data_IF_833820503724
#
_entry.id   IF_833820503724
#
_cell.length_a   1.000
_cell.length_b   1.000
_cell.length_c   1.000
_cell.angle_alpha   90.00
_cell.angle_beta   90.00
_cell.angle_gamma   90.00
#
_symmetry.space_group_name_H-M   'P 1'
#
loop_
_entity.id
_entity.type
_entity.pdbx_description
1 polymer ?
#
# COMPACT_ATOMS: atom_id res chain seq x y z
N UNK A 1 -30.59 53.38 34.40
CA UNK A 1 -30.98 52.47 32.90
C UNK A 1 -29.71 52.58 32.76
N UNK A 2 -28.10 51.74 32.12
CA UNK A 2 -27.54 51.97 31.38
C UNK A 2 -27.22 50.50 30.33
N UNK A 3 -27.08 51.42 29.23
CA UNK A 3 -27.48 50.51 27.79
C UNK A 3 -25.65 49.91 27.73
N UNK A 4 -25.33 48.50 28.32
CA UNK A 4 -24.17 48.30 27.66
C UNK A 4 -24.48 48.15 26.27
N UNK A 5 -23.11 48.77 25.75
CA UNK A 5 -23.17 48.97 24.11
C UNK A 5 -22.60 47.18 23.63
N UNK A 6 -23.64 46.96 22.32
CA UNK A 6 -23.21 45.65 21.90
C UNK A 6 -22.13 45.80 20.98
N UNK A 7 -20.98 45.94 21.69
CA UNK A 7 -19.89 45.79 20.79
C UNK A 7 -19.68 44.53 20.03
N UNK A 8 -20.16 44.67 18.48
CA UNK A 8 -20.07 43.55 17.79
C UNK A 8 -18.13 42.78 17.64
N UNK A 9 -18.24 42.20 18.46
CA UNK A 9 -16.72 41.82 18.41
C UNK A 9 -16.36 40.93 17.14
N UNK A 10 -16.11 41.00 15.77
CA UNK A 10 -16.09 40.37 15.08
C UNK A 10 -15.45 38.98 15.46
N UNK A 11 -15.68 37.71 15.08
CA UNK A 11 -14.92 36.47 15.32
C UNK A 11 -13.65 36.48 15.40
N UNK A 12 -12.52 36.26 15.64
CA UNK A 12 -10.96 36.44 15.50
C UNK A 12 -10.90 35.60 13.92
N UNK A 13 -9.85 36.20 13.55
CA UNK A 13 -9.77 35.12 11.96
C UNK A 13 -9.21 34.21 12.44
N UNK A 14 -9.33 32.95 11.69
CA UNK A 14 -9.43 31.85 11.73
C UNK A 14 -8.32 31.20 11.13
N UNK A 15 -7.10 31.66 11.52
CA UNK A 15 -5.66 31.77 11.33
C UNK A 15 -5.55 29.93 11.26
N UNK A 16 -5.95 29.19 11.95
CA UNK A 16 -5.34 27.61 11.87
C UNK A 16 -6.34 27.34 10.47
N UNK A 17 -7.05 27.71 9.81
CA UNK A 17 -7.37 27.51 8.45
C UNK A 17 -6.49 27.63 7.41
N UNK A 18 -6.06 28.95 7.16
CA UNK A 18 -5.10 29.20 6.73
C UNK A 18 -3.79 28.48 6.61
N UNK A 19 -3.24 27.94 7.78
CA UNK A 19 -2.11 27.05 7.99
C UNK A 19 -2.36 25.65 7.77
N UNK A 20 -3.72 25.25 7.66
CA UNK A 20 -3.86 23.64 7.82
C UNK A 20 -3.84 23.81 5.94
N UNK A 21 -4.38 25.04 5.05
CA UNK A 21 -4.43 25.15 4.25
C UNK A 21 -3.11 25.15 3.24
N UNK A 22 -1.86 25.90 4.19
CA UNK A 22 -0.79 26.03 3.46
C UNK A 22 0.45 24.81 3.76
N UNK A 23 -0.26 23.82 5.04
CA UNK A 23 0.14 22.69 4.82
C UNK A 23 0.02 22.01 3.41
N UNK A 24 -1.60 21.86 3.44
CA UNK A 24 -2.36 20.77 1.78
C UNK A 24 -1.51 21.47 1.15
N UNK A 25 -1.30 22.66 0.83
CA UNK A 25 -0.49 23.16 -0.40
C UNK A 25 1.09 23.11 -0.80
N UNK A 26 1.40 23.21 0.74
CA UNK A 26 3.23 22.12 0.72
C UNK A 26 3.17 20.84 0.68
N UNK A 27 2.47 20.46 1.17
CA UNK A 27 2.30 18.66 0.96
C UNK A 27 2.16 18.31 -0.69
N UNK A 28 1.01 19.14 -1.17
CA UNK A 28 0.43 19.19 -2.95
C UNK A 28 1.90 18.96 -3.71
N UNK A 29 2.97 20.61 -3.64
CA UNK A 29 4.15 21.13 -4.24
C UNK A 29 5.40 19.31 -3.85
N UNK A 30 5.38 19.34 -2.89
CA UNK A 30 6.02 18.05 -2.48
C UNK A 30 6.17 17.13 -3.18
N UNK A 31 4.69 16.68 -3.11
CA UNK A 31 4.03 14.95 -4.07
C UNK A 31 4.72 15.61 -5.57
N UNK A 32 4.06 16.63 -6.08
CA UNK A 32 4.27 17.10 -7.33
C UNK A 32 5.68 16.69 -8.00
N UNK A 33 6.29 17.46 -7.71
CA UNK A 33 7.82 16.97 -7.33
C UNK A 33 8.56 16.32 -7.14
N UNK A 34 7.93 15.60 -6.29
CA UNK A 34 8.62 14.01 -6.27
C UNK A 34 8.37 12.87 -7.52
N UNK A 35 6.85 13.01 -7.30
CA UNK A 35 6.37 12.36 -8.44
C UNK A 35 6.66 12.46 -10.08
N UNK A 36 6.68 13.59 -10.11
CA UNK A 36 7.21 14.39 -11.15
C UNK A 36 9.11 13.89 -11.89
N UNK A 37 9.98 13.64 -10.95
CA UNK A 37 11.42 13.45 -10.97
C UNK A 37 11.60 12.18 -11.20
N UNK A 38 10.60 11.60 -10.38
CA UNK A 38 10.50 10.07 -10.53
C UNK A 38 9.69 9.54 -11.82
N UNK A 39 9.19 9.95 -12.22
CA UNK A 39 8.55 10.12 -14.03
C UNK A 39 9.75 10.60 -14.81
N UNK A 40 10.12 11.09 -15.17
CA UNK A 40 10.91 11.80 -16.14
C UNK A 40 12.48 11.01 -15.88
N UNK A 41 12.71 10.67 -14.56
CA UNK A 41 13.68 9.30 -14.70
C UNK A 41 13.34 7.90 -15.19
N UNK A 42 12.10 7.99 -14.89
CA UNK A 42 11.09 6.66 -15.57
C UNK A 42 10.97 6.10 -17.11
N UNK A 43 10.77 7.59 -17.47
CA UNK A 43 10.94 7.87 -19.04
C UNK A 43 11.83 7.56 -19.63
N UNK A 44 13.06 8.71 -19.06
CA UNK A 44 14.45 8.50 -19.63
C UNK A 44 15.17 7.09 -19.58
N UNK A 45 14.58 6.27 -18.86
CA UNK A 45 15.26 4.73 -18.66
C UNK A 45 14.77 3.99 -19.60
N UNK A 46 13.21 4.27 -19.57
CA UNK A 46 12.41 3.62 -20.88
C UNK A 46 13.24 3.98 -22.47
N UNK A 47 13.17 5.11 -22.42
CA UNK A 47 13.92 5.72 -23.79
C UNK A 47 15.17 4.94 -24.43
N UNK A 48 16.27 4.91 -23.05
CA UNK A 48 17.18 5.20 -23.49
C UNK A 48 17.46 3.26 -23.67
N UNK A 49 17.07 2.63 -22.27
CA UNK A 49 17.48 0.99 -22.10
C UNK A 49 16.48 0.08 -22.83
N UNK A 50 15.42 0.80 -22.94
CA UNK A 50 14.27 -0.29 -23.79
C UNK A 50 13.92 -1.62 -23.03
N UNK A 51 14.43 -2.73 -23.53
CA UNK A 51 14.07 -4.15 -22.46
C UNK A 51 14.85 -4.18 -22.07
N UNK A 52 16.44 -3.35 -21.61
CA UNK A 52 17.00 -3.67 -20.55
C UNK A 52 16.18 -3.34 -19.09
N UNK A 53 16.08 -2.55 -19.37
CA UNK A 53 14.99 -1.09 -18.11
C UNK A 53 13.48 -2.33 -17.89
N UNK A 54 12.88 -2.50 -18.84
CA UNK A 54 11.35 -3.10 -18.92
C UNK A 54 11.25 -4.19 -18.33
N UNK A 55 12.28 -5.21 -18.93
CA UNK A 55 12.11 -6.82 -18.61
C UNK A 55 12.20 -7.28 -16.73
N UNK A 56 13.28 -6.35 -16.46
CA UNK A 56 13.41 -6.40 -14.98
C UNK A 56 11.67 -6.29 -14.30
N UNK A 57 11.44 -4.64 -14.56
CA UNK A 57 10.35 -3.65 -14.29
C UNK A 57 9.25 -4.83 -14.35
N UNK A 58 8.63 -5.61 -15.57
CA UNK A 58 8.03 -6.11 -15.62
C UNK A 58 7.85 -7.28 -14.78
N UNK A 59 9.12 -7.89 -14.53
CA UNK A 59 9.13 -9.52 -13.96
C UNK A 59 8.72 -8.88 -12.51
N UNK A 60 8.96 -7.49 -11.85
CA UNK A 60 9.01 -7.00 -10.41
C UNK A 60 7.55 -7.07 -10.55
N UNK A 61 7.00 -6.33 -11.03
CA UNK A 61 5.40 -5.52 -10.87
C UNK A 61 4.74 -7.01 -11.33
N UNK A 62 4.89 -8.54 -12.15
CA UNK A 62 4.36 -9.22 -11.93
C UNK A 62 4.48 -9.88 -10.46
N UNK A 63 5.42 -10.13 -10.10
CA UNK A 63 5.77 -10.09 -8.47
C UNK A 63 5.02 -9.76 -7.75
N UNK A 64 5.27 -8.61 -7.47
CA UNK A 64 4.28 -7.81 -6.47
C UNK A 64 3.18 -7.86 -6.70
N UNK A 65 2.00 -8.01 -8.41
CA UNK A 65 1.11 -8.36 -7.46
C UNK A 65 0.11 -9.76 -7.45
N UNK A 66 1.70 -10.70 -7.52
CA UNK A 66 0.57 -12.14 -7.63
C UNK A 66 1.21 -12.22 -5.71
N UNK A 67 2.14 -12.20 -5.18
CA UNK A 67 2.35 -11.95 -4.02
C UNK A 67 1.45 -11.15 -2.97
N UNK A 68 1.27 -9.89 -3.74
CA UNK A 68 0.57 -8.94 -2.69
C UNK A 68 -1.02 -9.62 -3.23
N UNK A 69 -1.75 -10.08 -3.97
CA UNK A 69 -3.23 -11.34 -3.82
C UNK A 69 -2.96 -11.62 -3.24
N UNK A 70 -1.68 -12.95 -2.89
CA UNK A 70 -1.73 -14.07 -2.01
C UNK A 70 -1.95 -13.91 -0.30
N UNK A 71 -0.83 -12.89 -0.03
CA UNK A 71 -0.62 -12.68 0.80
C UNK A 71 -1.33 -11.37 1.64
N UNK A 72 -2.41 -10.32 0.96
CA UNK A 72 -2.45 -9.22 1.63
C UNK A 72 -4.07 -9.50 1.67
N UNK A 73 -4.67 -9.92 0.35
CA UNK A 73 -6.11 -9.43 0.23
C UNK A 73 -6.44 -11.08 0.55
N UNK A 74 -7.79 -10.51 1.16
CA UNK A 74 -8.48 -10.90 2.16
C UNK A 74 -10.36 -11.76 1.42
N UNK A 75 -10.43 -12.75 1.40
CA UNK A 75 -12.09 -13.03 0.88
C UNK A 75 -13.32 -12.63 1.99
N UNK A 76 -12.34 -12.43 3.26
CA UNK A 76 -13.56 -12.80 4.16
C UNK A 76 -14.74 -11.29 3.85
N UNK A 77 -16.05 -11.57 3.07
CA UNK A 77 -16.43 -10.11 2.64
C UNK A 77 -17.57 -10.01 3.96
N UNK A 78 -18.07 -11.33 4.66
CA UNK A 78 -19.06 -11.88 5.86
C UNK A 78 -18.72 -10.55 6.88
N UNK A 79 -16.78 -10.83 7.79
CA UNK A 79 -16.40 -10.33 8.43
C UNK A 79 -15.88 -8.83 8.42
N UNK A 80 -15.29 -8.71 7.29
CA UNK A 80 -15.52 -7.01 6.66
C UNK A 80 -14.81 -6.06 7.85
N UNK A 81 -13.75 -7.24 8.69
CA UNK A 81 -12.96 -5.91 9.66
C UNK A 81 -12.24 -5.92 9.22
N UNK A 82 -11.21 -4.49 9.34
CA UNK A 82 -10.18 -3.82 9.26
C UNK A 82 -9.85 -3.49 10.53
N UNK A 83 -8.29 -3.87 10.99
CA UNK A 83 -7.87 -3.44 12.22
C UNK A 83 -7.29 -2.30 11.98
N UNK A 84 -6.58 -1.70 10.53
CA UNK A 84 -6.12 -0.22 10.21
C UNK A 84 -7.47 0.58 10.39
N UNK A 85 -8.33 0.35 9.51
CA UNK A 85 -9.40 1.11 9.84
C UNK A 85 -10.49 1.38 10.75
N UNK A 86 -10.32 0.32 11.64
CA UNK A 86 -10.74 0.58 13.49
C UNK A 86 -9.49 1.06 14.42
N UNK A 87 -8.38 1.32 14.09
CA UNK A 87 -7.97 2.20 14.38
C UNK A 87 -7.84 3.61 13.90
N UNK A 88 -8.07 3.83 12.43
CA UNK A 88 -7.74 5.31 12.31
C UNK A 88 -9.24 5.69 12.83
N UNK A 89 -10.36 5.09 12.78
CA UNK A 89 -11.72 4.90 13.28
C UNK A 89 -11.46 5.52 14.87
N UNK A 90 -10.97 4.98 15.66
CA UNK A 90 -10.48 5.30 17.13
C UNK A 90 -10.28 6.70 17.28
N UNK A 91 -8.86 6.44 16.99
CA UNK A 91 -7.80 8.02 16.77
C UNK A 91 -8.64 9.23 16.50
N UNK A 92 -9.53 9.12 15.47
CA UNK A 92 -10.40 10.32 14.77
C UNK A 92 -11.12 10.66 15.95
N UNK A 93 -11.86 9.34 16.63
CA UNK A 93 -12.60 10.00 17.63
C UNK A 93 -11.89 9.92 19.27
N UNK A 94 -10.87 9.60 19.15
CA UNK A 94 -10.14 10.40 20.47
C UNK A 94 -9.67 11.54 20.47
N UNK A 95 -9.38 12.04 18.91
CA UNK A 95 -8.85 13.55 19.21
C UNK A 95 -9.89 14.36 18.89
N UNK A 96 -11.18 13.95 18.67
CA UNK A 96 -12.62 14.68 18.06
C UNK A 96 -13.11 14.56 19.83
N UNK A 97 -12.88 13.67 21.18
CA UNK A 97 -13.53 13.63 21.94
C UNK A 97 -12.52 14.46 23.12
N UNK A 98 -12.69 15.87 23.25
CA UNK A 98 -12.51 16.37 24.24
C UNK A 98 -12.43 16.67 26.11
N UNK A 99 -12.09 15.63 26.30
CA UNK A 99 -11.87 15.28 27.73
C UNK A 99 -12.78 15.12 28.85
N UNK A 100 -14.38 14.83 28.01
CA UNK A 100 -15.62 15.02 28.64
C UNK A 100 -16.58 13.60 28.76
N UNK A 101 -16.10 12.32 28.12
CA UNK A 101 -16.62 11.24 28.24
C UNK A 101 -15.33 10.14 28.91
N UNK A 102 -16.78 9.48 29.54
CA UNK A 102 -15.82 7.83 29.66
C UNK A 102 -15.29 7.52 28.76
N UNK A 103 -14.07 6.63 28.17
CA UNK A 103 -13.54 5.52 27.08
C UNK A 103 -14.14 4.27 27.00
N UNK A 104 -14.58 4.22 28.14
CA UNK A 104 -14.99 2.54 28.01
C UNK A 104 -16.40 2.40 26.88
N UNK A 105 -17.52 3.56 27.22
CA UNK A 105 -18.73 4.00 26.48
C UNK A 105 -18.50 4.55 24.82
N UNK A 106 -17.50 5.04 24.55
CA UNK A 106 -17.25 5.57 23.23
C UNK A 106 -16.62 5.13 21.90
N UNK A 107 -15.92 3.71 22.58
CA UNK A 107 -15.30 2.71 21.58
C UNK A 107 -16.60 1.57 21.16
N UNK A 108 -16.77 1.72 19.98
CA UNK A 108 -17.22 0.41 19.73
C UNK A 108 -15.99 -0.75 19.66
N UNK A 109 -16.61 -1.81 19.81
CA UNK A 109 -15.32 -3.19 20.49
C UNK A 109 -15.31 -3.55 18.64
N UNK A 110 -13.81 -4.07 18.47
CA UNK A 110 -13.65 -4.58 16.95
C UNK A 110 -14.33 -5.53 16.74
N UNK A 111 -14.82 -6.78 17.47
CA UNK A 111 -15.65 -7.39 16.93
C UNK A 111 -16.90 -6.96 15.76
N UNK A 112 -17.52 -6.15 16.35
CA UNK A 112 -18.67 -4.96 15.95
C UNK A 112 -18.28 -4.23 14.67
N UNK A 113 -16.89 -4.06 14.54
CA UNK A 113 -16.11 -3.03 13.59
C UNK A 113 -16.59 -3.52 12.38
N UNK A 114 -17.31 -3.33 10.98
CA UNK A 114 -17.25 -3.71 9.81
C UNK A 114 -17.62 -2.46 8.94
N UNK A 115 -16.42 -2.71 7.55
CA UNK A 115 -16.63 -1.66 6.50
C UNK A 115 -17.78 -2.23 5.85
N UNK A 116 -18.33 -1.73 5.12
CA UNK A 116 -19.64 -1.26 3.53
C UNK A 116 -18.09 -2.11 2.89
N UNK A 117 -19.43 -3.27 1.69
CA UNK A 117 -18.98 -3.76 1.10
C UNK A 117 -17.67 -2.69 -0.20
N UNK A 118 -18.29 -1.84 -0.80
CA UNK A 118 -17.56 -0.72 -1.78
C UNK A 118 -16.06 -0.69 -0.86
N UNK A 119 -16.25 -0.04 0.12
CA UNK A 119 -15.19 0.65 1.21
C UNK A 119 -13.96 -0.89 1.49
N UNK A 120 -14.58 -2.03 1.65
CA UNK A 120 -13.64 -3.48 2.03
C UNK A 120 -13.21 -3.38 0.46
N UNK A 121 -13.74 -3.73 -0.31
CA UNK A 121 -13.11 -4.05 -1.95
C UNK A 121 -12.33 -2.97 -2.33
N UNK A 122 -12.57 -1.14 -2.22
CA UNK A 122 -11.02 -0.46 -2.48
C UNK A 122 -10.12 -0.57 -1.26
N UNK A 123 -10.43 -1.05 -0.28
CA UNK A 123 -9.46 -1.11 1.13
C UNK A 123 -8.51 -2.63 0.22
N UNK A 124 -8.78 -3.94 -0.11
CA UNK A 124 -8.10 -5.13 -0.43
C UNK A 124 -6.96 -3.93 -1.66
N UNK A 125 -7.89 -2.98 -2.75
CA UNK A 125 -6.74 -3.10 -3.77
C UNK A 125 -5.99 -2.12 -2.96
N UNK A 126 -6.24 -1.32 -2.58
CA UNK A 126 -5.29 0.16 -1.64
C UNK A 126 -4.38 -0.85 -0.83
N UNK A 127 -4.34 -1.53 -0.14
CA UNK A 127 -3.67 -2.62 0.64
C UNK A 127 -2.81 -3.09 -0.35
N UNK A 128 -2.80 -3.45 -1.66
CA UNK A 128 -1.64 -3.80 -2.59
C UNK A 128 -0.94 -2.83 -3.47
N UNK A 129 -1.85 -1.55 -3.48
CA UNK A 129 -0.87 -0.36 -4.02
C UNK A 129 -0.20 0.06 -2.66
N UNK A 130 -0.44 0.14 -1.80
CA UNK A 130 0.61 0.33 -0.30
C UNK A 130 1.66 -0.62 0.30
N UNK A 131 1.15 -1.88 0.07
CA UNK A 131 2.28 -2.87 0.73
C UNK A 131 2.55 -3.58 -0.83
N UNK A 132 2.27 -3.57 -1.33
CA UNK A 132 3.37 -4.27 -3.02
C UNK A 132 4.39 -4.29 -3.16
N UNK A 133 5.05 -3.10 -2.61
CA UNK A 133 6.20 -2.68 -2.77
C UNK A 133 7.23 -3.84 -2.01
N UNK A 134 6.38 -4.38 -0.87
CA UNK A 134 7.12 -5.59 -0.06
C UNK A 134 7.49 -6.78 -0.77
N UNK A 135 6.55 -6.93 -1.87
CA UNK A 135 6.54 -8.00 -2.92
C UNK A 135 7.65 -8.38 -4.15
N UNK A 136 8.17 -6.64 -4.25
CA UNK A 136 8.50 -6.89 -4.92
C UNK A 136 10.36 -7.62 -5.47
N UNK A 137 9.91 -8.62 -6.39
CA UNK A 137 10.66 -9.27 -6.51
C UNK A 137 11.14 -9.70 -8.16
N UNK A 138 11.81 -9.63 -8.87
CA UNK A 138 12.92 -9.97 -10.05
C UNK A 138 12.55 -11.76 -10.61
N UNK A 139 13.18 -12.20 -9.70
CA UNK A 139 13.43 -13.50 -9.64
C UNK A 139 12.12 -14.28 -9.73
N UNK A 140 11.14 -14.03 -8.25
CA UNK A 140 9.98 -14.85 -8.51
C UNK A 140 9.13 -14.19 -9.81
N UNK A 141 9.20 -13.12 -10.19
CA UNK A 141 8.37 -12.99 -11.14
C UNK A 141 8.36 -13.29 -13.11
N UNK A 142 10.12 -13.45 -12.88
CA UNK A 142 10.73 -14.02 -14.13
C UNK A 142 9.81 -15.73 -14.07
N UNK A 143 9.96 -16.62 -12.89
CA UNK A 143 9.42 -17.66 -12.67
C UNK A 143 8.12 -17.68 -13.09
N UNK A 144 7.15 -17.11 -12.65
CA UNK A 144 6.21 -16.90 -12.60
C UNK A 144 5.94 -16.91 -14.21
N UNK A 145 6.56 -15.93 -14.51
CA UNK A 145 5.91 -15.61 -16.40
C UNK A 145 6.54 -17.16 -17.04
N UNK A 146 7.64 -17.64 -16.67
CA UNK A 146 8.05 -18.79 -17.50
C UNK A 146 7.56 -19.81 -17.18
N UNK A 147 7.00 -20.03 -16.50
CA UNK A 147 5.82 -21.18 -15.88
C UNK A 147 4.55 -21.20 -16.87
N UNK A 148 4.05 -19.64 -17.12
CA UNK A 148 2.92 -19.34 -17.53
C UNK A 148 2.92 -19.53 -18.92
N UNK A 149 4.24 -19.54 -19.49
CA UNK A 149 4.81 -19.80 -20.78
C UNK A 149 4.86 -21.17 -21.43
N UNK A 150 4.82 -22.05 -20.13
CA UNK A 150 4.50 -23.20 -20.44
C UNK A 150 6.01 -23.73 -20.36
N UNK A 151 7.22 -23.19 -19.98
CA UNK A 151 8.09 -23.74 -19.36
C UNK A 151 8.26 -24.95 -17.47
N UNK A 152 9.22 -25.95 -17.38
CA UNK A 152 9.20 -26.27 -16.55
C UNK A 152 9.78 -25.71 -15.20
N UNK A 153 9.19 -25.62 -14.36
CA UNK A 153 9.78 -25.27 -12.85
C UNK A 153 11.23 -25.98 -12.39
N UNK A 154 11.47 -27.13 -12.86
CA UNK A 154 12.30 -28.29 -12.66
C UNK A 154 11.87 -28.86 -10.97
N UNK A 155 10.44 -29.03 -10.45
CA UNK A 155 10.25 -29.34 -9.39
C UNK A 155 10.33 -30.72 -9.03
N UNK A 156 10.76 -31.50 -10.49
CA UNK A 156 10.58 -32.90 -10.88
C UNK A 156 11.88 -32.89 -10.43
N UNK A 157 13.18 -31.96 -10.43
CA UNK A 157 14.85 -32.64 -9.79
C UNK A 157 14.44 -32.39 -8.21
N UNK A 158 13.78 -31.57 -7.78
CA UNK A 158 13.74 -31.39 -6.09
C UNK A 158 14.09 -32.45 -5.58
N UNK A 159 13.56 -33.81 -5.49
CA UNK A 159 13.97 -34.75 -5.08
C UNK A 159 15.43 -35.45 -5.09
N UNK A 160 15.82 -34.47 -5.94
CA UNK A 160 17.20 -34.97 -6.81
C UNK A 160 18.55 -34.29 -5.96
N UNK A 161 18.10 -33.31 -5.61
CA UNK A 161 18.76 -32.31 -4.74
C UNK A 161 18.97 -33.29 -3.02
N UNK A 162 17.95 -34.09 -2.92
CA UNK A 162 18.28 -34.91 -1.76
C UNK A 162 18.46 -36.14 -1.44
N UNK A 163 18.86 -36.82 -3.33
CA UNK A 163 19.57 -37.90 -3.32
C UNK A 163 20.63 -37.86 -3.24
N UNK A 164 21.23 -39.69 -2.58
CA UNK A 164 22.74 -39.28 -2.11
C UNK A 164 23.22 -40.70 -3.45
N UNK A 165 24.72 -40.09 -4.10
CA UNK A 165 25.38 -38.92 -3.48
C UNK A 165 24.84 -37.56 -4.09
N UNK A 166 24.90 -36.97 -3.58
CA UNK A 166 24.32 -35.15 -3.98
C UNK A 166 24.62 -35.17 -5.11
N UNK A 167 24.32 -34.73 -6.28
CA UNK A 167 24.85 -34.56 -7.32
C UNK A 167 24.50 -32.86 -7.65
N UNK A 168 26.04 -32.58 -7.45
CA UNK A 168 26.35 -31.20 -7.80
C UNK A 168 25.44 -30.87 -9.14
N UNK A 169 25.16 -29.38 -9.51
CA UNK A 169 24.01 -29.37 -10.64
C UNK A 169 25.22 -28.96 -11.85
N UNK A 170 24.82 -29.11 -12.91
CA UNK A 170 25.97 -28.50 -13.88
C UNK A 170 25.87 -27.53 -14.31
N UNK A 171 26.96 -26.85 -14.16
CA UNK A 171 27.56 -25.71 -14.03
C UNK A 171 27.55 -24.88 -15.43
N UNK A 172 26.63 -25.59 -16.72
CA UNK A 172 26.71 -24.98 -17.77
C UNK A 172 26.09 -23.60 -17.62
N UNK A 173 26.52 -22.38 -18.03
CA UNK A 173 26.44 -21.11 -18.40
C UNK A 173 24.80 -21.09 -19.14
N UNK A 174 24.30 -22.03 -19.81
CA UNK A 174 23.66 -21.77 -20.53
C UNK A 174 22.05 -21.85 -20.04
N UNK A 175 21.80 -22.80 -18.72
CA UNK A 175 20.90 -23.24 -17.82
C UNK A 175 21.02 -21.72 -17.04
N UNK A 176 21.48 -20.63 -17.05
CA UNK A 176 21.23 -19.52 -16.24
C UNK A 176 20.27 -17.97 -16.96
#
# INVERSE_FOLDING_TARGET
>A
MYSASTDKQAPPPDAGKYIRLGIVAILGVIIFATVGNQAVTLSMNFTEFGEQFTKPLYYTLVSTIILSLIALVRVNIVGRSSIFWYAISTGIKFLGQGGQQPLASSFSSFKKYKLTSPQFVIWQITKILLFGAFFANIMFGFAAISFIDGNTFGLENLPNLFSLPFVTPDTDPNYA
#
